data_IF_024234717297
#
_entry.id   IF_024234717297
#
_cell.length_a   1.000
_cell.length_b   1.000
_cell.length_c   1.000
_cell.angle_alpha   90.00
_cell.angle_beta   90.00
_cell.angle_gamma   90.00
#
_symmetry.space_group_name_H-M   'P 1'
#
loop_
_entity.id
_entity.type
_entity.pdbx_description
1 polymer ?
#
# COMPACT_ATOMS: atom_id res chain seq x y z
N UNK A 1 -58.23 -19.63 82.88
CA UNK A 1 -57.10 -19.55 82.74
C UNK A 1 -55.84 -20.03 82.64
N UNK A 2 -55.43 -20.10 81.27
CA UNK A 2 -54.14 -19.30 81.37
C UNK A 2 -53.86 -18.40 79.53
N UNK A 3 -53.63 -17.30 79.20
CA UNK A 3 -53.86 -16.62 78.59
C UNK A 3 -52.92 -17.09 77.50
N UNK A 4 -52.82 -17.44 76.15
CA UNK A 4 -52.03 -17.29 74.62
C UNK A 4 -51.36 -15.78 74.72
N UNK A 5 -50.25 -15.42 75.24
CA UNK A 5 -49.56 -14.74 74.92
C UNK A 5 -48.86 -14.89 73.39
N UNK A 6 -49.75 -14.22 72.08
CA UNK A 6 -48.93 -13.97 70.97
C UNK A 6 -48.01 -13.11 71.16
N UNK A 7 -46.58 -13.85 71.15
CA UNK A 7 -45.42 -12.84 70.69
C UNK A 7 -45.42 -12.16 69.54
N UNK A 8 -45.57 -10.72 69.20
CA UNK A 8 -45.89 -10.23 67.82
C UNK A 8 -44.30 -10.08 67.35
N UNK A 9 -44.36 -9.79 65.79
CA UNK A 9 -43.21 -10.56 65.42
C UNK A 9 -42.12 -9.59 65.15
N UNK A 10 -41.05 -9.89 64.93
CA UNK A 10 -39.16 -9.68 65.34
C UNK A 10 -39.28 -8.52 64.06
N UNK A 11 -39.61 -7.16 64.19
CA UNK A 11 -39.39 -6.73 63.18
C UNK A 11 -37.65 -6.33 62.78
N UNK A 12 -36.84 -6.59 63.36
CA UNK A 12 -35.21 -6.26 63.41
C UNK A 12 -34.66 -7.61 62.67
N UNK A 13 -35.18 -9.12 62.93
CA UNK A 13 -34.66 -9.77 61.97
C UNK A 13 -35.52 -10.00 60.61
N UNK A 14 -36.57 -9.40 60.38
CA UNK A 14 -36.99 -9.27 59.00
C UNK A 14 -36.45 -8.00 58.05
N UNK A 15 -36.01 -7.27 58.64
CA UNK A 15 -35.25 -5.85 57.86
C UNK A 15 -33.75 -6.25 58.18
N UNK A 16 -33.37 -7.26 59.03
CA UNK A 16 -31.35 -6.92 58.93
C UNK A 16 -30.96 -8.41 59.13
N UNK A 17 -31.93 -9.68 58.65
CA UNK A 17 -31.28 -10.81 58.08
C UNK A 17 -30.60 -10.89 57.07
N UNK A 18 -29.69 -11.83 57.11
CA UNK A 18 -28.89 -12.38 56.19
C UNK A 18 -29.52 -12.86 54.35
N UNK A 19 -30.50 -13.01 54.42
CA UNK A 19 -32.09 -13.56 53.66
C UNK A 19 -32.44 -12.08 53.09
N UNK A 20 -32.63 -11.41 53.69
CA UNK A 20 -33.20 -10.00 52.94
C UNK A 20 -32.34 -9.43 52.40
N UNK A 21 -30.68 -9.07 53.00
CA UNK A 21 -29.90 -8.63 52.26
C UNK A 21 -29.23 -9.66 51.02
N UNK A 22 -29.54 -10.82 50.47
CA UNK A 22 -29.56 -11.35 49.48
C UNK A 22 -30.58 -11.32 48.18
N UNK A 23 -31.74 -11.34 48.61
CA UNK A 23 -32.96 -10.48 47.94
C UNK A 23 -32.44 -9.56 47.54
N UNK A 24 -32.04 -8.26 48.55
CA UNK A 24 -31.75 -6.76 48.40
C UNK A 24 -30.48 -6.89 47.30
N UNK A 25 -29.55 -8.35 47.51
CA UNK A 25 -28.00 -7.66 46.00
C UNK A 25 -28.82 -8.23 45.15
N UNK A 26 -29.76 -9.38 45.18
CA UNK A 26 -29.87 -10.24 43.35
C UNK A 26 -31.04 -8.78 43.00
N UNK A 27 -31.92 -7.89 43.90
CA UNK A 27 -32.96 -7.06 43.63
C UNK A 27 -31.65 -6.05 42.86
N UNK A 28 -30.67 -5.11 43.22
CA UNK A 28 -30.00 -4.50 42.75
C UNK A 28 -29.02 -5.26 41.55
N UNK A 29 -29.03 -6.32 41.76
CA UNK A 29 -28.08 -7.12 40.26
C UNK A 29 -28.78 -7.04 38.93
N UNK A 30 -30.72 -7.63 39.28
CA UNK A 30 -31.22 -7.14 38.47
C UNK A 30 -31.57 -6.20 37.73
N UNK A 31 -31.83 -4.77 38.80
CA UNK A 31 -31.68 -3.83 38.10
C UNK A 31 -31.09 -2.92 37.49
N UNK A 32 -29.46 -3.32 37.76
CA UNK A 32 -28.72 -3.18 36.96
C UNK A 32 -28.30 -3.89 35.69
N UNK A 33 -29.06 -5.12 35.19
CA UNK A 33 -28.76 -5.43 34.22
C UNK A 33 -30.14 -4.79 33.49
N UNK A 34 -31.27 -4.53 34.09
CA UNK A 34 -32.44 -3.83 33.28
C UNK A 34 -32.00 -2.77 32.58
N UNK A 35 -30.98 -1.96 33.03
CA UNK A 35 -30.19 -0.74 32.90
C UNK A 35 -29.47 -0.88 31.98
N UNK A 36 -28.10 -1.52 31.76
CA UNK A 36 -27.27 -2.30 30.86
C UNK A 36 -28.48 -2.71 29.20
N UNK A 37 -29.26 -3.00 29.47
CA UNK A 37 -30.53 -4.06 28.29
C UNK A 37 -31.11 -2.30 27.91
N UNK A 38 -31.43 -1.41 28.75
CA UNK A 38 -31.81 -0.26 28.09
C UNK A 38 -31.05 0.55 27.25
N UNK A 39 -29.63 0.71 27.77
CA UNK A 39 -28.47 1.36 27.14
C UNK A 39 -28.53 0.29 25.82
N UNK A 40 -27.74 -0.60 25.46
CA UNK A 40 -27.88 -1.10 24.48
C UNK A 40 -29.28 -1.16 23.46
N UNK A 41 -30.42 -1.04 24.05
CA UNK A 41 -31.36 -1.05 23.20
C UNK A 41 -31.68 0.82 22.57
N UNK A 42 -31.44 1.57 23.24
CA UNK A 42 -31.35 3.26 23.21
C UNK A 42 -30.10 2.96 21.75
N UNK A 43 -29.01 2.80 21.81
CA UNK A 43 -27.55 2.50 21.11
C UNK A 43 -28.19 2.15 19.64
N UNK A 44 -28.54 0.89 19.57
CA UNK A 44 -29.42 -0.03 18.69
C UNK A 44 -30.13 1.22 17.88
N UNK A 45 -31.46 1.53 18.18
CA UNK A 45 -32.18 2.98 17.94
C UNK A 45 -31.30 3.97 17.35
N UNK A 46 -30.27 4.51 18.06
CA UNK A 46 -29.47 5.42 17.55
C UNK A 46 -28.61 5.11 16.19
N UNK A 47 -28.33 3.97 16.11
CA UNK A 47 -27.45 3.26 14.72
C UNK A 47 -28.44 3.40 13.74
N UNK A 48 -29.78 2.83 14.09
CA UNK A 48 -30.77 2.62 12.84
C UNK A 48 -31.34 3.99 12.48
N UNK A 49 -31.22 4.97 13.48
CA UNK A 49 -31.85 6.37 13.24
C UNK A 49 -30.63 7.17 12.49
N UNK A 50 -29.43 7.09 12.59
CA UNK A 50 -28.41 7.75 12.16
C UNK A 50 -27.43 7.16 11.41
N UNK A 51 -27.40 6.13 10.70
CA UNK A 51 -26.83 5.47 9.61
C UNK A 51 -26.21 7.11 9.02
N UNK A 52 -24.29 6.08 8.95
CA UNK A 52 -23.27 7.43 8.18
C UNK A 52 -24.02 7.69 6.65
N UNK A 53 -24.56 9.41 6.49
CA UNK A 53 -24.87 9.47 6.38
C UNK A 53 -23.32 10.10 4.90
N UNK A 54 -22.98 9.51 4.46
CA UNK A 54 -21.97 10.43 3.25
C UNK A 54 -22.83 11.15 2.09
N UNK A 55 -22.80 12.37 2.33
CA UNK A 55 -23.48 13.69 1.78
C UNK A 55 -22.15 13.76 0.62
N UNK A 56 -22.64 13.23 -0.71
CA UNK A 56 -21.52 13.57 -1.89
C UNK A 56 -22.48 15.01 -2.65
N UNK A 57 -21.30 15.70 -2.06
CA UNK A 57 -21.71 17.12 -2.78
C UNK A 57 -20.73 17.32 -4.13
N UNK A 58 -21.32 17.03 -5.14
CA UNK A 58 -20.39 17.09 -6.53
C UNK A 58 -20.14 18.90 -6.89
N UNK A 59 -19.11 18.89 -6.63
CA UNK A 59 -18.68 20.35 -6.94
C UNK A 59 -17.90 20.45 -7.90
N UNK A 60 -18.31 21.39 -9.12
CA UNK A 60 -17.70 21.46 -10.30
C UNK A 60 -17.05 22.61 -10.43
N UNK A 61 -15.71 22.39 -9.88
CA UNK A 61 -14.46 23.52 -9.92
C UNK A 61 -13.65 23.57 -11.09
N UNK A 62 -14.03 24.75 -11.86
CA UNK A 62 -13.13 25.37 -12.67
C UNK A 62 -11.68 25.80 -12.76
N UNK A 63 -11.27 25.54 -11.20
CA UNK A 63 -10.05 25.61 -10.94
C UNK A 63 -9.30 24.40 -10.87
N UNK A 64 -9.57 23.54 -10.88
CA UNK A 64 -9.33 21.96 -10.41
C UNK A 64 -7.75 21.82 -11.38
N UNK A 65 -6.86 22.10 -10.87
CA UNK A 65 -5.58 21.21 -11.39
C UNK A 65 -5.70 19.75 -12.28
N UNK A 66 -5.17 19.64 -13.19
CA UNK A 66 -5.47 18.63 -14.00
C UNK A 66 -4.32 17.54 -13.19
N UNK A 67 -4.53 16.22 -12.71
CA UNK A 67 -3.75 15.37 -12.10
C UNK A 67 -2.92 14.52 -13.37
N UNK A 68 -1.77 14.39 -12.10
CA UNK A 68 -0.25 14.19 -13.51
C UNK A 68 -1.11 12.25 -13.78
N UNK A 69 -1.20 12.37 -15.38
CA UNK A 69 -1.75 11.31 -15.89
C UNK A 69 -0.35 9.98 -15.87
N UNK A 70 -0.45 9.08 -15.55
CA UNK A 70 0.43 8.09 -15.97
C UNK A 70 -0.01 7.08 -16.80
N UNK A 71 0.56 6.77 -18.00
CA UNK A 71 0.50 6.26 -18.88
C UNK A 71 1.09 4.45 -18.87
N UNK A 72 0.53 3.54 -18.72
CA UNK A 72 0.74 1.86 -18.67
C UNK A 72 1.10 1.77 -20.29
N UNK A 73 2.37 0.88 -20.45
CA UNK A 73 2.24 0.69 -22.27
C UNK A 73 2.63 -0.93 -22.00
N UNK A 74 2.45 -1.95 -22.84
CA UNK A 74 2.75 -3.08 -22.74
C UNK A 74 4.10 -3.27 -23.12
N UNK A 75 4.87 -4.34 -22.90
CA UNK A 75 6.54 -4.30 -23.89
C UNK A 75 6.44 -4.14 -25.21
N UNK A 76 5.68 -5.24 -26.03
CA UNK A 76 5.40 -5.49 -27.01
C UNK A 76 4.89 -4.26 -27.99
N UNK A 77 4.21 -3.03 -27.44
CA UNK A 77 3.54 -2.21 -27.86
C UNK A 77 4.92 -1.21 -27.63
N UNK A 78 5.39 -1.12 -26.27
CA UNK A 78 5.95 -0.01 -26.32
C UNK A 78 7.47 -0.05 -27.20
N UNK A 79 8.22 -1.45 -27.49
CA UNK A 79 8.92 -1.87 -28.73
C UNK A 79 8.69 -1.59 -29.93
N UNK A 80 7.13 -1.53 -30.28
CA UNK A 80 6.84 -1.43 -32.02
C UNK A 80 7.25 -1.00 -33.07
N UNK A 81 8.42 0.91 -32.67
CA UNK A 81 8.32 1.17 -33.23
C UNK A 81 9.83 1.28 -33.33
N UNK A 82 10.71 0.59 -32.60
CA UNK A 82 12.22 -0.10 -33.14
C UNK A 82 12.40 -1.12 -33.61
N UNK A 83 13.09 -0.42 -34.73
CA UNK A 83 13.65 -1.69 -35.82
C UNK A 83 14.69 -2.39 -35.37
N UNK A 84 14.45 -3.40 -34.84
CA UNK A 84 15.39 -4.15 -34.27
C UNK A 84 16.22 -4.89 -35.10
N UNK A 85 17.12 -4.54 -36.18
CA UNK A 85 17.60 -5.56 -37.28
C UNK A 85 19.01 -6.59 -36.59
N UNK A 86 18.08 -7.73 -36.25
CA UNK A 86 18.61 -9.14 -35.70
C UNK A 86 20.02 -9.56 -36.69
N UNK A 87 20.50 -9.23 -37.57
CA UNK A 87 21.33 -8.91 -38.19
C UNK A 87 22.82 -8.42 -37.84
N UNK A 88 22.96 -7.46 -37.57
CA UNK A 88 23.51 -6.44 -37.53
C UNK A 88 24.48 -6.28 -35.89
N UNK A 89 23.86 -7.18 -34.60
CA UNK A 89 24.71 -6.84 -33.82
C UNK A 89 25.34 -8.27 -32.92
N UNK A 90 26.55 -8.94 -33.00
CA UNK A 90 26.61 -9.46 -32.01
C UNK A 90 26.68 -9.21 -30.75
N UNK A 91 26.14 -9.99 -29.80
CA UNK A 91 25.30 -9.42 -28.23
C UNK A 91 26.26 -8.96 -27.66
N UNK A 92 27.65 -8.99 -27.95
CA UNK A 92 28.69 -8.05 -26.89
C UNK A 92 28.84 -7.13 -27.59
N UNK A 93 28.16 -6.63 -28.41
CA UNK A 93 28.88 -4.94 -28.70
C UNK A 93 27.69 -4.27 -27.70
N UNK A 94 26.39 -4.71 -27.69
CA UNK A 94 25.11 -3.87 -27.02
C UNK A 94 25.71 -3.47 -25.70
N UNK A 95 26.53 -3.92 -24.93
CA UNK A 95 26.84 -4.00 -23.52
C UNK A 95 27.68 -2.45 -23.31
N UNK A 96 28.70 -2.95 -24.15
CA UNK A 96 29.83 -1.75 -24.28
C UNK A 96 29.49 -0.52 -25.37
N UNK A 97 28.82 -0.62 -26.10
CA UNK A 97 27.82 0.82 -26.22
C UNK A 97 27.11 1.63 -25.78
N UNK A 98 26.72 0.61 -24.44
CA UNK A 98 25.92 1.29 -23.28
C UNK A 98 26.49 2.00 -22.54
N UNK A 99 28.11 1.09 -22.55
CA UNK A 99 28.69 1.47 -20.68
C UNK A 99 29.31 2.80 -21.63
N UNK A 100 29.82 3.06 -22.76
CA UNK A 100 30.40 3.78 -23.52
C UNK A 100 29.30 4.98 -24.00
N UNK A 101 28.20 5.28 -24.21
CA UNK A 101 27.78 5.97 -23.60
C UNK A 101 27.09 6.77 -22.76
N UNK A 102 27.14 5.67 -21.66
CA UNK A 102 26.63 6.08 -20.09
C UNK A 102 27.69 7.20 -19.56
N UNK A 103 28.93 6.55 -19.68
CA UNK A 103 30.24 7.52 -19.30
C UNK A 103 30.43 8.89 -20.39
N UNK A 104 29.81 9.13 -21.61
CA UNK A 104 29.79 10.52 -22.37
C UNK A 104 28.67 11.18 -21.63
N UNK A 105 27.69 10.74 -20.69
CA UNK A 105 26.79 11.11 -20.45
C UNK A 105 27.23 11.51 -18.85
N UNK A 106 27.93 12.42 -18.23
CA UNK A 106 28.85 12.46 -16.80
C UNK A 106 27.97 13.01 -16.43
N UNK A 107 26.78 13.99 -17.08
CA UNK A 107 26.42 15.37 -15.93
C UNK A 107 24.57 15.19 -15.83
N UNK A 108 24.23 15.62 -15.02
CA UNK A 108 22.75 15.38 -14.47
C UNK A 108 21.51 16.09 -15.74
N UNK A 109 21.97 17.07 -16.04
CA UNK A 109 21.45 17.57 -17.08
C UNK A 109 21.61 17.04 -18.80
N UNK A 110 22.81 16.97 -18.91
CA UNK A 110 23.23 16.22 -19.63
C UNK A 110 22.55 15.14 -20.25
N UNK A 111 22.12 13.83 -18.79
CA UNK A 111 21.13 13.20 -19.27
C UNK A 111 19.80 12.64 -19.16
N UNK A 112 19.47 14.31 -19.14
CA UNK A 112 17.92 14.39 -18.91
C UNK A 112 17.56 15.22 -20.24
N UNK A 113 18.54 15.76 -20.87
CA UNK A 113 17.94 16.61 -22.12
C UNK A 113 18.65 15.93 -23.33
N UNK A 114 19.81 15.29 -23.63
CA UNK A 114 20.33 14.60 -24.66
C UNK A 114 19.15 13.13 -25.03
N UNK A 115 18.78 12.81 -26.47
CA UNK A 115 18.17 11.78 -26.71
C UNK A 115 18.93 11.01 -26.61
N UNK A 116 18.12 9.45 -26.25
CA UNK A 116 18.95 8.61 -25.69
C UNK A 116 19.08 7.97 -26.93
N UNK A 117 19.69 6.74 -26.94
CA UNK A 117 19.62 5.83 -28.07
C UNK A 117 18.74 4.41 -28.07
N UNK A 118 18.29 3.94 -29.01
CA UNK A 118 17.30 2.90 -28.85
C UNK A 118 17.65 1.98 -27.59
N UNK A 119 18.56 1.46 -28.01
CA UNK A 119 19.50 0.70 -27.20
C UNK A 119 19.24 1.11 -25.68
N UNK A 120 19.92 2.46 -25.37
CA UNK A 120 19.85 2.63 -23.91
C UNK A 120 18.01 2.75 -23.38
N UNK A 121 17.46 3.16 -24.18
CA UNK A 121 15.96 3.15 -24.02
C UNK A 121 15.34 1.85 -23.90
N UNK A 122 15.67 0.57 -24.62
CA UNK A 122 15.03 -0.68 -24.46
C UNK A 122 15.80 -1.16 -22.98
N UNK A 123 16.91 -1.02 -22.82
CA UNK A 123 17.72 -1.45 -21.28
C UNK A 123 17.06 -0.98 -19.88
N UNK A 124 16.61 0.38 -19.90
CA UNK A 124 16.20 0.74 -19.24
C UNK A 124 14.63 1.10 -19.00
N UNK A 125 14.08 0.33 -20.21
CA UNK A 125 12.76 -0.04 -19.83
C UNK A 125 12.64 -1.50 -19.63
N UNK A 126 13.53 -2.56 -19.40
CA UNK A 126 13.66 -3.21 -19.13
C UNK A 126 14.14 -3.36 -17.57
N UNK A 127 14.89 -2.56 -16.78
CA UNK A 127 15.34 -2.26 -15.44
C UNK A 127 14.12 -1.81 -15.16
N UNK A 128 13.12 -0.84 -15.22
CA UNK A 128 12.49 -0.60 -14.56
C UNK A 128 11.16 -1.32 -14.99
N UNK A 129 10.75 -1.86 -15.56
CA UNK A 129 10.25 -3.01 -15.83
C UNK A 129 9.78 -4.06 -14.45
N UNK A 130 11.34 -4.68 -14.39
CA UNK A 130 12.05 -5.59 -13.37
C UNK A 130 11.60 -5.02 -12.31
N UNK A 131 12.40 -3.77 -11.86
CA UNK A 131 11.80 -3.19 -10.90
C UNK A 131 10.44 -2.92 -10.50
N UNK A 132 9.46 -2.57 -11.10
CA UNK A 132 8.13 -2.64 -11.28
C UNK A 132 7.13 -4.20 -10.72
N UNK A 133 7.95 -5.02 -11.42
CA UNK A 133 7.30 -6.88 -11.45
C UNK A 133 8.04 -6.74 -9.82
N UNK A 134 8.99 -6.72 -9.09
CA UNK A 134 9.38 -6.92 -8.38
C UNK A 134 8.91 -6.32 -7.53
N UNK A 135 8.41 -4.82 -7.30
CA UNK A 135 7.63 -4.52 -6.47
C UNK A 135 6.13 -4.92 -6.08
N UNK A 136 5.86 -5.45 -7.18
CA UNK A 136 4.09 -5.85 -7.64
C UNK A 136 4.62 -7.49 -6.82
N UNK A 137 5.44 -8.16 -6.92
CA UNK A 137 5.71 -9.43 -6.50
C UNK A 137 6.11 -9.69 -4.85
N UNK A 138 6.81 -8.78 -4.27
CA UNK A 138 7.07 -8.12 -3.25
C UNK A 138 5.76 -8.41 -1.78
N UNK A 139 5.37 -9.22 -1.56
CA UNK A 139 4.21 -8.78 -0.54
C UNK A 139 4.77 -8.66 0.66
N UNK A 140 4.61 -7.92 1.41
CA UNK A 140 5.18 -7.84 2.81
C UNK A 140 5.65 -8.98 4.21
N UNK A 141 4.73 -9.73 4.06
CA UNK A 141 4.85 -11.04 4.68
C UNK A 141 6.39 -12.22 3.67
N UNK A 142 5.70 -11.54 2.31
CA UNK A 142 7.43 -12.34 1.79
C UNK A 142 8.56 -11.57 0.72
N UNK A 143 8.51 -10.53 1.52
CA UNK A 143 9.85 -9.80 1.30
C UNK A 143 10.69 -9.96 0.96
N UNK A 144 11.18 -10.94 2.82
CA UNK A 144 12.74 -11.68 2.63
C UNK A 144 12.75 -12.55 1.71
N UNK A 145 11.73 -13.57 1.45
CA UNK A 145 11.89 -14.86 0.31
C UNK A 145 12.45 -14.10 -0.80
N UNK A 146 11.38 -13.11 -1.75
CA UNK A 146 11.48 -12.57 -2.63
C UNK A 146 13.13 -11.53 -2.73
N UNK A 147 13.32 -10.94 -1.94
CA UNK A 147 15.05 -10.47 -1.63
C UNK A 147 15.56 -11.80 -1.86
N UNK A 148 15.75 -12.85 -0.90
CA UNK A 148 16.83 -14.18 -0.98
C UNK A 148 16.21 -14.40 -2.26
N UNK A 149 14.99 -14.69 -2.89
CA UNK A 149 15.12 -15.34 -4.47
C UNK A 149 15.96 -14.57 -5.41
N UNK A 150 16.19 -13.43 -5.28
CA UNK A 150 16.64 -12.03 -6.18
C UNK A 150 18.21 -12.31 -5.67
N UNK A 151 18.87 -12.69 -4.49
CA UNK A 151 20.07 -12.71 -4.16
C UNK A 151 20.55 -14.35 -4.50
N UNK A 152 19.80 -15.19 -4.50
CA UNK A 152 20.67 -16.10 -4.40
C UNK A 152 20.18 -17.11 -5.97
N UNK A 153 18.92 -16.83 -6.42
CA UNK A 153 18.54 -17.25 -8.14
C UNK A 153 19.52 -16.82 -9.12
N UNK A 154 19.93 -17.59 -9.71
CA UNK A 154 20.97 -17.65 -10.81
C UNK A 154 20.42 -16.98 -12.54
N UNK A 155 18.85 -17.45 -12.48
CA UNK A 155 18.23 -17.03 -13.14
C UNK A 155 17.79 -15.76 -12.95
N UNK A 156 17.93 -14.72 -12.49
CA UNK A 156 17.79 -13.41 -12.05
C UNK A 156 19.24 -12.68 -11.82
N UNK A 157 20.08 -13.32 -12.23
CA UNK A 157 22.09 -12.43 -12.22
C UNK A 157 21.89 -11.59 -13.30
N UNK A 158 21.56 -11.80 -14.44
CA UNK A 158 21.35 -10.89 -15.59
C UNK A 158 20.60 -9.74 -14.75
N UNK A 159 19.46 -9.56 -14.98
CA UNK A 159 18.48 -8.62 -14.25
C UNK A 159 19.20 -7.83 -13.39
N UNK A 160 19.80 -8.31 -12.32
CA UNK A 160 20.37 -8.00 -11.15
C UNK A 160 21.77 -7.08 -11.31
N UNK A 161 22.23 -7.87 -12.21
CA UNK A 161 23.47 -6.57 -12.76
C UNK A 161 23.24 -5.71 -13.82
N UNK A 162 22.18 -5.91 -14.54
CA UNK A 162 21.29 -4.45 -15.26
C UNK A 162 20.85 -3.54 -14.01
N UNK A 163 20.34 -3.72 -13.05
CA UNK A 163 19.93 -3.46 -11.97
C UNK A 163 20.91 -2.37 -11.77
N UNK A 164 21.81 -2.80 -11.17
CA UNK A 164 23.08 -2.40 -10.55
C UNK A 164 23.71 -1.87 -11.49
N UNK A 165 23.67 -1.81 -12.59
CA UNK A 165 24.70 -0.54 -13.49
C UNK A 165 23.65 0.23 -13.69
N UNK A 166 22.50 0.42 -13.93
CA UNK A 166 21.75 1.33 -13.97
C UNK A 166 21.10 2.30 -12.75
N UNK A 167 21.56 1.68 -11.35
CA UNK A 167 21.47 2.41 -10.67
C UNK A 167 22.65 3.11 -9.93
N UNK A 168 23.70 3.01 -10.27
CA UNK A 168 24.92 2.91 -10.14
C UNK A 168 25.33 4.53 -11.12
N UNK A 169 25.08 4.05 -12.04
CA UNK A 169 24.39 5.58 -13.08
C UNK A 169 23.68 6.12 -12.71
N UNK A 170 22.48 6.19 -12.15
CA UNK A 170 21.41 7.17 -11.66
C UNK A 170 22.37 7.78 -10.39
N UNK A 171 22.93 7.46 -9.49
CA UNK A 171 23.10 7.69 -8.31
C UNK A 171 24.47 8.09 -8.76
N UNK A 172 25.46 8.16 -9.64
CA UNK A 172 26.77 9.76 -10.00
C UNK A 172 26.17 10.31 -10.41
N UNK A 173 24.61 10.46 -11.14
CA UNK A 173 24.27 11.76 -11.51
C UNK A 173 23.54 12.33 -10.81
N UNK A 174 23.63 11.99 -9.20
CA UNK A 174 22.67 12.08 -9.06
C UNK A 174 21.03 12.87 -9.29
N UNK A 175 20.60 11.74 -10.06
CA UNK A 175 19.25 11.57 -10.60
C UNK A 175 18.45 10.84 -9.50
N UNK A 176 17.08 11.34 -9.55
CA UNK A 176 16.25 10.63 -8.42
C UNK A 176 15.38 9.33 -9.23
N UNK A 177 14.89 8.89 -9.11
CA UNK A 177 14.38 7.24 -9.86
C UNK A 177 12.92 7.83 -10.38
N UNK A 178 12.25 8.84 -10.34
CA UNK A 178 11.21 9.73 -10.77
C UNK A 178 11.12 10.28 -11.70
N UNK A 179 12.34 11.27 -12.03
CA UNK A 179 13.22 11.71 -13.33
C UNK A 179 13.81 10.73 -14.08
N UNK A 180 14.13 9.63 -13.59
CA UNK A 180 14.52 8.16 -14.47
C UNK A 180 13.57 7.96 -15.22
N UNK A 181 12.41 7.88 -14.84
CA UNK A 181 11.11 6.76 -15.18
C UNK A 181 10.24 7.68 -16.29
N UNK A 182 10.23 9.33 -15.69
CA UNK A 182 9.80 10.15 -16.54
C UNK A 182 11.11 10.19 -17.94
N UNK A 183 12.01 10.18 -17.84
CA UNK A 183 13.09 10.54 -19.53
C UNK A 183 12.78 9.27 -19.80
N UNK A 184 12.99 7.93 -19.44
CA UNK A 184 12.57 6.83 -20.34
C UNK A 184 11.30 6.72 -21.18
N UNK A 185 10.29 7.28 -20.23
CA UNK A 185 8.97 6.99 -20.59
C UNK A 185 8.74 8.00 -21.95
N UNK A 186 9.56 9.28 -21.69
CA UNK A 186 9.50 10.67 -22.72
C UNK A 186 10.25 9.81 -23.99
N UNK A 187 11.15 9.31 -23.92
CA UNK A 187 12.39 9.09 -24.98
C UNK A 187 11.82 7.75 -25.61
N UNK A 188 10.57 6.88 -24.86
CA UNK A 188 10.23 5.63 -25.83
C UNK A 188 9.01 6.82 -26.48
N UNK A 189 8.04 7.62 -25.85
CA UNK A 189 6.84 7.84 -26.53
C UNK A 189 7.54 8.88 -27.92
N UNK A 190 8.61 9.16 -27.68
CA UNK A 190 8.84 10.58 -28.67
C UNK A 190 9.62 9.95 -30.43
N UNK A 191 9.89 8.28 -29.93
CA UNK A 191 10.75 7.58 -31.05
C UNK A 191 9.30 6.59 -31.76
#
# INVERSE_FOLDING_TARGET
MHSKFHKGPNWQEIFCGEVWKHYAFWFIVLFLGMLTVKDVAELCIQYVEDPSQSDFTVVFNESMTMPNITFCMGRTQAMSHFVINTTEVESGDWDTIIDDRLTNLSDHSSFLEQPWDYRMIMEAYECISSLYSLERETTLAGLVHSIERLRTSPQLAGKRDLIKKWLEAITVRSITFGEFVQKTGVELLKR
#
